data_IF_210970218226
#
_entry.id   IF_210970218226
#
_cell.length_a   1.000
_cell.length_b   1.000
_cell.length_c   1.000
_cell.angle_alpha   90.00
_cell.angle_beta   90.00
_cell.angle_gamma   90.00
#
_symmetry.space_group_name_H-M   'P 1'
#
loop_
_entity.id
_entity.type
_entity.pdbx_description
1 polymer ?
#
# COMPACT_ATOMS: atom_id res chain seq x y z
N UNK A 1 6.17 13.89 -1.74
CA UNK A 1 6.00 13.13 -0.93
C UNK A 1 6.28 11.95 -1.68
N UNK A 2 7.09 10.61 -1.72
CA UNK A 2 6.82 9.46 -2.73
C UNK A 2 6.80 8.67 -1.43
N UNK A 3 5.98 7.59 -1.65
CA UNK A 3 5.67 6.41 -0.57
C UNK A 3 6.05 5.36 -1.53
N UNK A 4 6.10 4.23 -1.11
CA UNK A 4 6.29 3.07 -2.04
C UNK A 4 4.99 2.03 -1.14
N UNK A 5 4.13 0.96 -1.93
CA UNK A 5 3.15 0.31 -1.33
C UNK A 5 3.35 -0.81 -2.29
N UNK A 6 3.10 -2.50 -1.39
CA UNK A 6 2.94 -3.80 -1.64
C UNK A 6 1.93 -3.90 -2.19
N UNK A 7 1.42 -4.13 -3.29
CA UNK A 7 -0.23 -4.75 -4.00
C UNK A 7 0.37 -5.99 -4.07
N UNK A 8 -0.84 -6.91 -3.46
CA UNK A 8 -1.14 -8.48 -3.13
C UNK A 8 -2.14 -8.65 -4.01
N UNK A 9 -2.44 -9.75 -4.69
CA UNK A 9 -3.79 -9.78 -5.32
C UNK A 9 -4.69 -10.65 -4.12
N UNK A 10 -5.90 -10.52 -3.72
CA UNK A 10 -6.43 -11.03 -2.94
C UNK A 10 -7.23 -12.20 -3.34
N UNK A 11 -7.23 -13.41 -3.05
CA UNK A 11 -7.72 -14.93 -3.08
C UNK A 11 -9.39 -14.69 -3.94
N UNK A 12 -10.57 -14.07 -2.92
CA UNK A 12 -11.53 -13.76 -3.35
C UNK A 12 -11.85 -12.52 -4.48
N UNK A 13 -10.55 -12.01 -4.80
CA UNK A 13 -10.76 -11.07 -6.02
C UNK A 13 -10.34 -9.63 -5.72
N UNK A 14 -10.16 -9.01 -6.24
CA UNK A 14 -9.39 -7.44 -5.88
C UNK A 14 -8.23 -7.54 -5.35
N UNK A 15 -7.71 -6.04 -4.69
CA UNK A 15 -6.72 -6.11 -4.19
C UNK A 15 -6.27 -5.68 -2.81
N UNK A 16 -5.25 -6.08 -2.16
CA UNK A 16 -4.40 -5.24 -0.89
C UNK A 16 -3.20 -4.95 -1.09
N UNK A 17 -3.38 -3.91 -0.12
CA UNK A 17 -1.75 -3.28 -0.54
C UNK A 17 -1.37 -2.96 1.37
N UNK A 18 0.11 -3.19 1.52
CA UNK A 18 0.72 -2.77 2.39
C UNK A 18 1.44 -1.78 2.05
N UNK A 19 1.89 -0.53 3.17
CA UNK A 19 3.22 0.29 2.78
C UNK A 19 4.26 -0.02 4.13
N UNK A 20 5.50 -0.90 3.69
CA UNK A 20 6.03 -1.39 4.75
C UNK A 20 6.86 -0.14 5.71
N UNK A 21 6.87 1.53 4.93
CA UNK A 21 7.71 2.01 5.43
C UNK A 21 6.32 2.99 6.95
N UNK A 22 5.30 2.27 6.73
CA UNK A 22 4.25 2.82 7.83
C UNK A 22 3.80 1.54 8.39
N UNK A 23 4.23 1.18 9.50
CA UNK A 23 3.79 -0.04 9.82
C UNK A 23 2.22 -0.45 10.50
N UNK A 24 1.60 -1.58 10.25
CA UNK A 24 0.12 -1.03 10.72
C UNK A 24 -0.47 -0.40 9.43
N UNK A 25 -0.28 0.02 8.34
CA UNK A 25 -0.50 0.93 7.32
C UNK A 25 -1.00 -0.20 6.22
N UNK A 26 -2.24 -0.49 6.18
CA UNK A 26 -2.80 -1.40 4.76
C UNK A 26 -4.22 -1.06 4.67
N UNK A 27 -4.26 -1.50 3.23
CA UNK A 27 -5.51 -1.34 2.72
C UNK A 27 -6.11 -1.92 1.60
N UNK A 28 -7.54 -1.97 1.11
CA UNK A 28 -7.84 -3.07 -0.50
C UNK A 28 -8.47 -2.23 -1.15
N UNK A 29 -9.09 -2.59 -1.86
CA UNK A 29 -10.18 -2.15 -3.26
C UNK A 29 -10.10 -3.31 -4.10
N UNK A 30 -11.32 -3.61 -4.46
CA UNK A 30 -11.59 -4.22 -5.57
C UNK A 30 -11.22 -4.15 -7.13
N UNK A 31 -10.08 -2.56 -7.52
CA UNK A 31 -10.06 -2.32 -8.85
C UNK A 31 -8.85 -1.37 -8.29
N UNK A 32 -7.78 -1.44 -9.10
CA UNK A 32 -6.37 -0.57 -8.54
C UNK A 32 -6.65 1.01 -8.23
N UNK A 33 -7.26 1.50 -9.19
CA UNK A 33 -8.15 2.71 -8.98
C UNK A 33 -8.25 2.95 -7.66
N UNK A 34 -9.17 2.12 -6.46
CA UNK A 34 -10.07 1.98 -5.53
C UNK A 34 -9.15 2.20 -4.42
N UNK A 35 -8.37 1.17 -5.08
CA UNK A 35 -6.93 0.57 -3.84
C UNK A 35 -6.20 1.89 -3.56
N UNK A 36 -5.79 2.51 -5.21
CA UNK A 36 -4.68 3.71 -4.91
C UNK A 36 -5.48 4.72 -4.13
N UNK A 37 -7.06 5.44 -4.33
CA UNK A 37 -7.69 6.41 -3.70
C UNK A 37 -7.49 5.78 -2.10
N UNK A 38 -8.35 4.01 -1.65
CA UNK A 38 -7.91 3.97 -0.34
C UNK A 38 -6.36 4.37 0.35
N UNK A 39 -5.53 3.56 -0.51
CA UNK A 39 -3.71 3.86 0.34
C UNK A 39 -3.73 5.32 0.33
N UNK A 40 -3.87 5.72 -0.51
CA UNK A 40 -3.58 7.70 -0.24
C UNK A 40 -4.28 8.17 1.37
N UNK A 41 -5.61 8.06 1.26
CA UNK A 41 -6.41 7.94 2.53
C UNK A 41 -5.79 8.02 3.81
N UNK A 42 -5.02 6.20 3.79
CA UNK A 42 -4.37 5.81 4.56
C UNK A 42 -3.13 5.65 5.22
N UNK A 43 -2.41 6.44 4.09
CA UNK A 43 -0.98 6.64 4.75
C UNK A 43 -1.07 8.06 4.44
N UNK A 44 -2.16 9.16 4.44
CA UNK A 44 -1.88 10.40 5.13
C UNK A 44 -2.47 10.37 6.49
N UNK A 45 -2.77 9.43 7.05
CA UNK A 45 -2.63 9.21 8.46
C UNK A 45 -2.26 9.07 9.21
N UNK A 46 -0.98 8.46 8.91
CA UNK A 46 0.01 8.28 9.23
C UNK A 46 1.50 8.65 8.77
N UNK A 47 1.10 9.73 8.15
CA UNK A 47 3.12 10.73 7.66
C UNK A 47 3.91 10.99 8.66
N UNK A 48 3.66 10.67 10.46
CA UNK A 48 4.70 11.20 11.10
C UNK A 48 5.22 9.18 11.94
N UNK A 49 4.93 8.29 11.01
CA UNK A 49 5.18 7.37 11.22
C UNK A 49 6.67 7.19 10.95
N UNK A 50 7.97 6.00 11.60
CA UNK A 50 9.28 5.86 11.29
C UNK A 50 8.82 5.01 9.95
N UNK A 51 10.06 4.96 9.39
CA UNK A 51 10.43 4.39 7.85
C UNK A 51 10.92 2.98 8.03
N UNK A 52 10.19 2.13 7.87
CA UNK A 52 11.02 0.09 7.73
C UNK A 52 11.33 0.29 5.89
N UNK A 53 12.30 -1.12 6.39
CA UNK A 53 12.53 -1.65 4.88
C UNK A 53 11.72 -2.42 4.68
N UNK A 54 11.14 -2.22 3.57
CA UNK A 54 9.90 -3.76 2.67
C UNK A 54 10.64 -4.70 2.77
N UNK A 55 9.25 -5.55 3.06
CA UNK A 55 9.55 -7.32 2.42
C UNK A 55 8.55 -7.52 1.53
N UNK A 56 9.29 -7.70 0.20
CA UNK A 56 8.41 -8.21 -0.83
C UNK A 56 8.79 -9.85 -0.99
N UNK A 57 7.55 -10.72 -1.60
CA UNK A 57 7.81 -11.83 -2.16
C UNK A 57 7.42 -11.75 -3.94
N UNK A 58 7.58 -12.89 -4.40
CA UNK A 58 7.38 -12.88 -5.82
C UNK A 58 6.01 -13.05 -5.80
N UNK A 59 5.80 -12.31 -7.08
CA UNK A 59 4.28 -11.57 -7.61
C UNK A 59 3.71 -10.67 -6.99
N UNK A 60 4.16 -9.75 -6.19
CA UNK A 60 4.31 -8.60 -5.57
C UNK A 60 4.33 -7.39 -6.28
N UNK A 61 3.58 -6.62 -6.27
CA UNK A 61 3.66 -5.48 -6.88
C UNK A 61 4.23 -4.24 -6.05
N UNK A 62 5.17 -3.37 -6.66
CA UNK A 62 5.32 -1.50 -5.76
C UNK A 62 4.47 -1.06 -6.50
N UNK A 63 3.90 0.03 -6.27
CA UNK A 63 3.88 0.98 -6.51
C UNK A 63 3.93 2.53 -5.76
N UNK A 64 4.11 3.51 -6.37
CA UNK A 64 4.66 4.57 -6.02
C UNK A 64 3.44 5.62 -5.25
N UNK A 65 3.25 5.98 -4.85
CA UNK A 65 2.63 6.98 -4.43
C UNK A 65 2.93 8.29 -4.43
N UNK A 66 2.30 9.65 -5.16
CA UNK A 66 2.93 10.91 -4.76
C UNK A 66 1.82 11.47 -4.07
N UNK A 67 2.53 12.14 -2.63
CA UNK A 67 1.67 12.64 -1.93
C UNK A 67 1.99 14.42 -2.09
#
# INVERSE_FOLDING_TARGET
MKIHAIVHQAEEGGFWAEVPSIPGCATQGETMEELRSNLREAVEGYLSVPVEAPSMHVGDQVIELAL
#
